data_IF_314471585584
#
_entry.id   IF_314471585584
#
_cell.length_a   1.000
_cell.length_b   1.000
_cell.length_c   1.000
_cell.angle_alpha   90.00
_cell.angle_beta   90.00
_cell.angle_gamma   90.00
#
_symmetry.space_group_name_H-M   'P 1'
#
loop_
_entity.id
_entity.type
_entity.pdbx_description
1 polymer ?
#
# COMPACT_ATOMS: atom_id res chain seq x y z
N UNK A 1 -32.21 -2.76 -19.01
CA UNK A 1 -30.20 -3.05 -18.95
C UNK A 1 -29.93 -3.06 -18.36
N UNK A 2 -29.27 -3.79 -17.42
CA UNK A 2 -28.26 -3.69 -16.52
C UNK A 2 -26.75 -3.22 -17.07
N UNK A 3 -26.34 -2.44 -16.58
CA UNK A 3 -25.01 -1.97 -17.68
C UNK A 3 -23.67 -2.14 -16.50
N UNK A 4 -22.83 -2.54 -16.51
CA UNK A 4 -21.38 -2.83 -16.12
C UNK A 4 -20.14 -2.29 -16.37
N UNK A 5 -19.32 -2.13 -15.43
CA UNK A 5 -17.77 -1.02 -15.40
C UNK A 5 -17.15 -1.98 -15.04
N UNK A 6 -15.53 -1.64 -15.93
CA UNK A 6 -14.41 -2.37 -15.35
C UNK A 6 -13.65 -1.59 -16.14
N UNK A 7 -12.05 -1.65 -15.25
CA UNK A 7 -11.27 -1.02 -15.48
C UNK A 7 -10.59 -1.54 -16.28
N UNK A 8 -10.12 -0.84 -18.05
CA UNK A 8 -9.50 -0.92 -18.84
C UNK A 8 -8.71 0.30 -19.37
N UNK A 9 -7.21 0.16 -19.33
CA UNK A 9 -6.00 0.69 -19.60
C UNK A 9 -6.01 2.12 -18.29
N UNK A 10 -5.87 3.20 -18.60
CA UNK A 10 -6.34 4.30 -18.47
C UNK A 10 -7.36 4.82 -17.73
N UNK A 11 -8.43 4.04 -18.56
CA UNK A 11 -9.88 4.48 -18.38
C UNK A 11 -10.97 3.25 -17.69
N UNK A 12 -11.97 3.40 -18.06
CA UNK A 12 -13.28 2.27 -17.73
C UNK A 12 -13.94 2.16 -19.26
N UNK A 13 -14.24 0.83 -19.01
CA UNK A 13 -14.86 0.24 -20.40
C UNK A 13 -16.29 -0.22 -19.46
N UNK A 14 -17.22 0.21 -20.31
CA UNK A 14 -18.29 -0.05 -19.91
C UNK A 14 -19.38 -0.38 -21.23
N UNK A 15 -20.29 -1.96 -20.48
CA UNK A 15 -21.10 -2.88 -21.86
C UNK A 15 -22.05 -3.30 -20.86
N UNK A 16 -23.37 -3.69 -21.37
CA UNK A 16 -24.47 -4.39 -21.29
C UNK A 16 -24.36 -5.87 -21.38
N UNK A 17 -24.67 -6.73 -20.67
CA UNK A 17 -25.25 -8.48 -20.94
C UNK A 17 -25.83 -8.29 -22.08
N UNK A 18 -25.76 -9.59 -23.01
CA UNK A 18 -26.92 -9.76 -24.04
C UNK A 18 -28.25 -10.19 -22.82
N UNK A 19 -29.48 -10.40 -23.54
CA UNK A 19 -30.65 -11.10 -23.41
C UNK A 19 -30.54 -12.33 -22.88
N UNK A 20 -30.78 -12.83 -21.73
CA UNK A 20 -31.22 -14.12 -21.25
C UNK A 20 -29.38 -14.61 -20.19
N UNK A 21 -28.45 -13.25 -20.32
CA UNK A 21 -27.36 -13.90 -19.81
C UNK A 21 -27.37 -13.10 -18.16
N UNK A 22 -26.66 -13.44 -17.47
CA UNK A 22 -26.69 -12.74 -16.06
C UNK A 22 -25.42 -12.72 -15.28
N UNK A 23 -25.04 -11.91 -15.12
CA UNK A 23 -23.59 -11.50 -14.04
C UNK A 23 -23.99 -10.77 -13.27
N UNK A 24 -22.88 -11.74 -12.06
CA UNK A 24 -22.65 -11.13 -10.34
C UNK A 24 -21.30 -10.52 -10.63
N UNK A 25 -21.34 -9.18 -10.07
CA UNK A 25 -19.93 -8.24 -9.78
C UNK A 25 -19.12 -8.96 -8.53
N UNK A 26 -18.33 -9.29 -8.09
CA UNK A 26 -17.48 -9.46 -7.39
C UNK A 26 -16.95 -8.42 -6.64
N UNK A 27 -16.28 -7.73 -5.73
CA UNK A 27 -15.66 -6.75 -5.29
C UNK A 27 -15.22 -7.30 -3.81
N UNK A 28 -13.97 -6.85 -3.75
CA UNK A 28 -13.28 -6.93 -2.68
C UNK A 28 -14.48 -5.97 -1.47
N UNK A 29 -14.20 -6.34 -0.16
CA UNK A 29 -14.89 -5.51 1.35
C UNK A 29 -14.11 -4.25 1.00
N UNK A 30 -14.80 -3.36 1.29
CA UNK A 30 -14.35 -2.18 1.32
C UNK A 30 -13.32 -1.52 2.44
N UNK A 31 -12.64 -1.18 2.61
CA UNK A 31 -11.92 -0.76 4.19
C UNK A 31 -12.16 0.90 3.53
N UNK A 32 -12.25 1.35 5.44
CA UNK A 32 -12.41 2.41 5.77
C UNK A 32 -10.94 3.22 4.81
N UNK A 33 -11.02 4.23 4.95
CA UNK A 33 -9.33 5.29 4.46
C UNK A 33 -8.80 5.07 5.37
N UNK A 34 -7.54 5.45 5.20
CA UNK A 34 -6.46 5.67 6.80
C UNK A 34 -5.81 7.19 6.01
N UNK A 35 -5.49 7.44 7.38
CA UNK A 35 -4.54 8.91 7.10
C UNK A 35 -3.17 8.15 7.02
N UNK A 36 -2.70 8.50 6.01
CA UNK A 36 -1.24 7.91 4.87
C UNK A 36 0.12 7.66 6.34
N UNK A 37 0.30 9.02 6.58
CA UNK A 37 1.29 9.81 7.03
C UNK A 37 1.26 8.95 8.45
N UNK A 38 -0.15 9.13 9.45
CA UNK A 38 0.01 8.58 10.58
C UNK A 38 -0.26 7.37 10.86
N UNK A 39 -0.62 6.47 9.74
CA UNK A 39 -0.97 5.39 9.79
C UNK A 39 0.73 4.60 9.89
N UNK A 40 1.43 4.94 8.91
CA UNK A 40 2.75 4.83 8.51
C UNK A 40 3.92 5.02 10.06
N UNK A 41 3.67 6.48 10.63
CA UNK A 41 4.61 6.24 11.91
C UNK A 41 3.88 5.66 13.20
N UNK A 42 2.62 5.42 12.90
CA UNK A 42 2.16 4.81 14.16
C UNK A 42 2.38 3.12 14.15
N UNK A 43 2.83 2.31 12.84
CA UNK A 43 3.00 1.37 12.74
C UNK A 43 4.50 1.18 12.53
N UNK A 44 5.19 1.99 12.52
CA UNK A 44 6.94 1.79 12.60
C UNK A 44 7.33 1.83 14.20
N UNK A 45 6.09 2.95 15.16
CA UNK A 45 6.53 2.53 16.95
C UNK A 45 5.98 1.73 17.38
N UNK A 46 5.25 0.73 16.86
CA UNK A 46 4.29 -0.20 17.35
C UNK A 46 4.73 -1.90 16.66
N UNK A 47 6.25 -1.92 16.21
CA UNK A 47 6.17 -3.38 15.40
C UNK A 47 5.89 -4.57 15.96
N UNK A 48 5.27 -5.80 15.34
CA UNK A 48 4.36 -6.99 15.46
C UNK A 48 5.97 -7.60 15.72
N UNK A 49 5.84 -8.18 16.65
CA UNK A 49 6.62 -9.47 16.73
C UNK A 49 8.37 -9.06 16.66
N UNK A 50 9.01 -7.22 16.49
CA UNK A 50 10.54 -7.54 16.03
C UNK A 50 10.82 -5.71 17.60
N UNK A 51 12.06 -5.61 17.21
CA UNK A 51 11.70 -4.11 18.14
C UNK A 51 11.85 -3.12 16.81
N UNK A 52 12.17 -1.84 17.76
CA UNK A 52 11.43 -0.71 16.30
C UNK A 52 12.85 -0.80 16.06
N UNK A 53 13.35 -0.06 14.47
CA UNK A 53 14.19 0.43 13.69
C UNK A 53 15.32 0.83 14.01
N UNK A 54 15.16 1.98 15.13
CA UNK A 54 16.25 2.03 16.16
C UNK A 54 16.44 1.57 17.43
N UNK A 55 15.55 0.20 17.69
CA UNK A 55 16.28 -0.63 18.46
C UNK A 55 17.11 -1.42 17.45
N UNK A 56 16.97 -2.08 16.37
CA UNK A 56 17.48 -2.79 15.03
C UNK A 56 18.54 -2.67 14.64
N UNK A 57 18.87 -1.36 14.42
CA UNK A 57 20.26 -0.84 13.59
C UNK A 57 20.85 -0.06 14.88
N UNK A 58 22.57 0.34 14.66
CA UNK A 58 23.11 1.01 15.51
C UNK A 58 24.10 1.86 14.73
N UNK A 59 24.24 2.74 15.29
CA UNK A 59 25.66 3.97 14.10
C UNK A 59 26.99 3.10 13.79
N UNK A 60 26.98 3.33 12.48
CA UNK A 60 27.89 2.54 11.69
C UNK A 60 27.39 1.37 10.86
N UNK A 61 26.27 1.17 11.27
CA UNK A 61 25.85 0.17 10.36
C UNK A 61 25.47 0.68 9.13
N UNK A 62 25.73 -0.57 7.47
CA UNK A 62 25.16 -0.02 6.65
C UNK A 62 23.83 -1.07 6.42
N UNK A 63 22.85 0.07 6.23
CA UNK A 63 21.59 -0.83 5.62
C UNK A 63 20.81 -0.52 4.68
N UNK A 64 20.28 -1.30 3.93
CA UNK A 64 19.57 -1.98 2.70
C UNK A 64 18.15 -1.63 2.71
N UNK A 65 17.20 -0.50 2.22
CA UNK A 65 15.86 -0.80 2.14
C UNK A 65 15.80 -1.34 0.46
N UNK A 66 14.81 -2.46 0.73
CA UNK A 66 14.50 -3.17 -0.27
C UNK A 66 13.20 -2.34 -1.33
N UNK A 67 12.80 -1.89 -2.19
CA UNK A 67 11.75 -1.06 -2.35
C UNK A 67 11.30 -2.16 -3.45
N UNK A 68 9.64 -2.51 -4.04
CA UNK A 68 9.53 -2.59 -4.79
C UNK A 68 9.72 -2.04 -6.65
N UNK A 69 9.29 -2.73 -7.34
CA UNK A 69 9.55 -2.31 -8.91
C UNK A 69 8.53 -1.29 -9.17
N UNK A 70 8.68 -0.77 -9.98
CA UNK A 70 7.63 0.45 -10.56
C UNK A 70 6.08 -0.18 -11.13
N UNK A 71 6.29 -1.94 -11.26
CA UNK A 71 4.97 -2.38 -11.35
C UNK A 71 4.02 -2.49 -10.12
N UNK A 72 4.22 -2.30 -9.14
CA UNK A 72 3.68 -2.04 -7.95
C UNK A 72 3.51 -0.78 -7.54
N UNK A 73 1.66 -0.64 -7.34
CA UNK A 73 1.21 0.95 -6.95
C UNK A 73 2.14 0.92 -5.16
N UNK A 74 2.98 0.83 -4.74
CA UNK A 74 3.33 1.06 -3.42
C UNK A 74 3.53 2.38 -3.32
N UNK A 75 3.35 2.91 -2.46
CA UNK A 75 3.28 4.22 -1.98
C UNK A 75 4.51 4.49 -1.64
N UNK A 76 5.72 4.26 -1.85
CA UNK A 76 7.26 4.36 -1.58
C UNK A 76 7.48 6.00 -1.13
N UNK A 77 6.87 7.04 -1.94
CA UNK A 77 6.93 8.08 -1.34
C UNK A 77 6.77 8.64 -0.11
N UNK A 78 5.81 8.03 0.53
CA UNK A 78 4.96 8.05 1.76
C UNK A 78 6.23 7.04 2.54
N UNK A 79 6.81 5.95 2.47
CA UNK A 79 6.90 5.08 3.14
C UNK A 79 8.12 5.18 3.59
N UNK A 80 9.39 5.58 2.04
CA UNK A 80 10.38 5.62 2.56
C UNK A 80 11.22 6.54 3.40
N UNK A 81 10.32 7.49 3.10
CA UNK A 81 11.42 9.09 3.84
C UNK A 81 11.11 8.42 5.49
N UNK A 82 9.76 8.38 6.10
CA UNK A 82 9.55 8.16 7.15
C UNK A 82 10.33 6.37 8.18
N UNK A 83 10.46 5.48 7.35
CA UNK A 83 12.03 4.60 7.68
C UNK A 83 13.42 5.51 7.53
N UNK A 84 13.70 5.96 6.29
CA UNK A 84 14.59 6.72 7.30
C UNK A 84 15.21 7.83 8.13
N UNK A 85 13.90 8.70 8.64
CA UNK A 85 13.72 8.84 9.79
C UNK A 85 14.17 8.29 11.32
N UNK A 86 13.00 7.03 11.07
CA UNK A 86 13.42 6.09 12.41
C UNK A 86 14.38 5.59 12.27
N UNK A 87 15.10 5.12 11.10
CA UNK A 87 16.65 4.72 11.15
C UNK A 87 18.01 5.72 11.64
N UNK A 88 17.46 6.57 11.26
CA UNK A 88 18.52 7.88 11.92
C UNK A 88 18.68 8.39 13.13
N UNK A 89 17.27 7.39 14.13
CA UNK A 89 17.12 7.61 15.48
C UNK A 89 18.36 6.86 16.01
N UNK A 90 19.10 6.05 15.53
CA UNK A 90 19.97 4.96 15.67
C UNK A 90 21.44 5.37 15.99
N UNK A 91 21.82 6.39 15.16
CA UNK A 91 22.98 7.65 15.16
C UNK A 91 23.90 7.50 14.18
#
# INVERSE_FOLDING_TARGET
MTSYSIPFADGTLSFSLPPGMRGTVATSRAAPPLEAWRAIRDALRTPLGAPTLDGLAKRGDRVCIAVTDATRACPDRLLVPPICMALELAG
#
